data_IF_159731610015
#
_entry.id   IF_159731610015
#
_cell.length_a   1.000
_cell.length_b   1.000
_cell.length_c   1.000
_cell.angle_alpha   90.00
_cell.angle_beta   90.00
_cell.angle_gamma   90.00
#
_symmetry.space_group_name_H-M   'P 1'
#
loop_
_entity.id
_entity.type
_entity.pdbx_description
1 polymer ?
#
# COMPACT_ATOMS: atom_id res chain seq x y z
N UNK A 1 -14.78 26.87 11.08
CA UNK A 1 -14.62 25.85 11.80
C UNK A 1 -15.38 25.01 12.50
N UNK A 2 -15.52 23.92 11.82
CA UNK A 2 -16.52 22.73 12.97
C UNK A 2 -15.49 21.52 13.54
N UNK A 3 -15.83 21.06 14.49
CA UNK A 3 -15.29 20.15 15.18
C UNK A 3 -16.35 19.60 15.42
N UNK A 4 -16.07 17.93 15.03
CA UNK A 4 -16.58 16.87 15.03
C UNK A 4 -15.89 15.41 15.50
N UNK A 5 -17.03 15.11 16.96
CA UNK A 5 -16.18 14.07 17.54
C UNK A 5 -17.08 12.56 17.11
N UNK A 6 -16.00 11.86 16.33
CA UNK A 6 -16.32 10.50 16.17
C UNK A 6 -15.79 9.83 16.98
N UNK A 7 -16.99 8.61 17.35
CA UNK A 7 -16.55 7.42 18.21
C UNK A 7 -16.46 6.19 17.19
N UNK A 8 -15.01 6.01 17.70
CA UNK A 8 -14.54 4.28 16.29
C UNK A 8 -14.72 3.18 17.17
N UNK A 9 -15.02 2.29 16.63
CA UNK A 9 -14.87 0.81 16.93
C UNK A 9 -14.65 0.21 18.33
N UNK A 10 -13.16 0.76 18.83
CA UNK A 10 -12.35 0.41 19.78
C UNK A 10 -12.85 1.34 21.11
N UNK A 11 -13.59 2.52 20.92
CA UNK A 11 -13.92 2.79 21.84
C UNK A 11 -13.49 4.28 22.28
N UNK A 12 -12.56 4.33 21.29
CA UNK A 12 -11.63 5.53 21.86
C UNK A 12 -12.52 6.83 20.59
N UNK A 13 -12.66 8.27 21.03
CA UNK A 13 -13.39 9.10 20.51
C UNK A 13 -12.30 10.01 19.89
N UNK A 14 -12.09 10.09 18.29
CA UNK A 14 -11.41 11.20 17.77
C UNK A 14 -11.97 12.61 17.68
N UNK A 15 -11.52 13.96 17.61
CA UNK A 15 -11.93 15.18 17.52
C UNK A 15 -11.54 15.85 16.02
N UNK A 16 -12.32 16.06 14.88
CA UNK A 16 -11.68 16.15 13.72
C UNK A 16 -12.09 17.93 13.51
N UNK A 17 -11.36 18.16 13.09
CA UNK A 17 -11.69 19.55 12.43
C UNK A 17 -12.50 20.22 10.76
N UNK A 18 -13.15 20.24 10.39
CA UNK A 18 -13.61 20.43 9.34
C UNK A 18 -13.82 22.19 9.07
N UNK A 19 -13.75 22.13 7.44
CA UNK A 19 -14.48 23.83 6.96
C UNK A 19 -15.80 22.96 6.37
N UNK A 20 -16.25 22.40 6.43
CA UNK A 20 -17.95 21.62 6.21
C UNK A 20 -18.30 22.04 7.31
N UNK A 21 -19.52 23.13 6.86
CA UNK A 21 -20.17 23.60 8.12
C UNK A 21 -21.65 23.09 7.87
N UNK A 22 -22.10 23.37 6.77
CA UNK A 22 -23.58 22.50 6.66
C UNK A 22 -23.43 21.24 7.38
N UNK A 23 -24.90 21.36 8.90
CA UNK A 23 -25.05 19.74 9.11
C UNK A 23 -26.51 19.33 8.51
N UNK A 24 -26.92 19.93 7.87
CA UNK A 24 -27.90 19.38 7.06
C UNK A 24 -27.33 18.59 5.84
N UNK A 25 -25.98 18.77 5.01
CA UNK A 25 -25.85 18.42 3.96
C UNK A 25 -24.13 17.34 4.50
N UNK A 26 -23.52 17.90 5.66
CA UNK A 26 -22.90 17.11 6.19
C UNK A 26 -22.88 16.62 7.18
N UNK A 27 -24.09 15.51 7.78
CA UNK A 27 -23.71 15.05 9.07
C UNK A 27 -22.50 14.37 9.35
N UNK A 28 -22.44 14.28 10.99
CA UNK A 28 -21.84 13.69 11.56
C UNK A 28 -21.57 12.23 10.91
N UNK A 29 -22.00 11.21 10.84
CA UNK A 29 -22.51 9.81 10.50
C UNK A 29 -21.14 10.08 9.18
N UNK A 30 -20.87 11.00 8.44
CA UNK A 30 -20.36 11.20 7.28
C UNK A 30 -18.80 11.24 7.48
N UNK A 31 -18.60 11.55 8.96
CA UNK A 31 -16.84 11.54 9.12
C UNK A 31 -16.62 10.25 9.97
N UNK A 32 -17.61 10.02 9.88
CA UNK A 32 -16.96 8.23 10.49
C UNK A 32 -16.51 7.37 9.30
N UNK A 33 -17.25 7.29 8.27
CA UNK A 33 -16.67 7.27 6.86
C UNK A 33 -15.53 7.68 6.18
N UNK A 34 -15.58 9.28 5.96
CA UNK A 34 -14.54 9.61 6.11
C UNK A 34 -13.17 8.78 6.94
N UNK A 35 -13.17 9.01 8.25
CA UNK A 35 -12.06 9.16 8.88
C UNK A 35 -11.69 7.55 8.85
N UNK A 36 -12.42 6.38 8.30
CA UNK A 36 -12.27 4.73 7.93
C UNK A 36 -11.13 4.99 6.79
N UNK A 37 -11.63 6.17 5.81
CA UNK A 37 -10.96 5.90 4.40
C UNK A 37 -9.31 6.39 4.82
N UNK A 38 -9.50 7.48 5.71
CA UNK A 38 -8.69 8.13 5.73
C UNK A 38 -7.36 7.40 6.73
N UNK A 39 -7.92 6.58 7.68
CA UNK A 39 -7.51 5.36 8.64
C UNK A 39 -6.84 4.32 7.62
N UNK A 40 -6.91 4.02 6.25
CA UNK A 40 -6.27 3.17 4.98
C UNK A 40 -5.15 3.75 4.64
N UNK A 41 -5.15 5.11 4.54
CA UNK A 41 -3.77 5.88 4.67
C UNK A 41 -2.77 5.99 5.64
N UNK A 42 -3.19 5.92 6.91
CA UNK A 42 -2.13 5.36 8.28
C UNK A 42 -1.61 4.10 8.05
N UNK A 43 -2.25 3.14 7.63
CA UNK A 43 -1.65 2.03 7.65
C UNK A 43 -1.07 1.32 6.89
N UNK A 44 -1.13 2.56 5.29
CA UNK A 44 -0.19 2.43 4.56
C UNK A 44 1.56 3.14 4.78
N UNK A 45 1.11 4.03 5.50
CA UNK A 45 2.33 4.73 6.10
C UNK A 45 3.04 4.04 7.22
N UNK A 46 2.13 3.17 8.12
CA UNK A 46 2.97 2.07 8.55
C UNK A 46 4.19 0.81 7.63
N UNK A 47 3.34 0.54 7.27
CA UNK A 47 3.82 -0.32 5.60
C UNK A 47 5.22 0.37 5.15
N UNK A 48 4.87 1.53 4.38
CA UNK A 48 6.03 2.35 4.30
C UNK A 48 6.95 2.47 4.84
N UNK A 49 7.07 3.09 6.05
CA UNK A 49 7.92 2.77 7.15
C UNK A 49 8.71 1.73 7.65
N UNK A 50 8.27 0.85 7.96
CA UNK A 50 8.36 -0.43 9.12
C UNK A 50 8.39 -1.74 8.00
N UNK A 51 7.94 -1.53 6.89
CA UNK A 51 7.98 -2.75 6.38
C UNK A 51 8.99 -2.86 5.18
N UNK A 52 8.59 -1.60 4.39
CA UNK A 52 9.68 -1.23 3.64
C UNK A 52 10.93 -0.24 4.09
N UNK A 53 10.88 0.34 5.09
CA UNK A 53 12.01 0.87 5.36
C UNK A 53 12.37 1.83 4.27
N UNK A 54 11.87 2.97 3.89
CA UNK A 54 11.40 4.25 2.86
C UNK A 54 12.67 4.75 3.35
N UNK A 55 12.90 5.17 4.60
CA UNK A 55 13.85 6.15 5.22
C UNK A 55 15.59 5.36 5.49
N UNK A 56 15.96 4.06 4.82
CA UNK A 56 17.07 3.56 4.54
C UNK A 56 17.65 3.96 3.59
N UNK A 57 17.79 4.90 2.99
CA UNK A 57 18.91 5.42 1.75
C UNK A 57 20.21 4.84 1.53
N UNK A 58 20.39 4.48 0.59
CA UNK A 58 21.48 3.82 0.00
C UNK A 58 22.79 4.75 -0.42
N UNK A 59 22.33 5.96 -0.47
CA UNK A 59 23.52 7.25 -0.27
C UNK A 59 22.81 8.30 0.04
N UNK A 60 23.63 9.41 0.02
CA UNK A 60 23.30 10.77 0.93
C UNK A 60 23.04 12.00 -0.38
N UNK A 61 23.55 11.45 -1.80
CA UNK A 61 22.91 12.53 -2.26
C UNK A 61 21.87 12.85 -2.92
N UNK A 62 20.76 13.89 -3.00
CA UNK A 62 19.80 14.32 -3.21
C UNK A 62 19.10 13.25 -4.50
N UNK A 63 19.72 13.45 -5.30
CA UNK A 63 19.50 12.33 -6.96
C UNK A 63 19.23 10.97 -6.48
N UNK A 64 20.07 10.17 -5.22
CA UNK A 64 20.09 8.99 -4.91
C UNK A 64 18.92 8.45 -4.14
N UNK A 65 18.95 9.51 -3.06
CA UNK A 65 17.80 9.68 -1.84
C UNK A 65 16.19 9.93 -3.09
N UNK A 66 16.10 10.26 -4.06
CA UNK A 66 15.14 10.23 -4.73
C UNK A 66 15.03 9.20 -5.73
N UNK A 67 15.66 8.41 -6.20
CA UNK A 67 15.83 7.55 -6.50
C UNK A 67 15.26 6.16 -5.85
N UNK A 68 15.71 5.86 -4.78
CA UNK A 68 15.62 4.99 -3.37
C UNK A 68 13.77 5.41 -3.38
N UNK A 69 13.26 6.51 -2.98
CA UNK A 69 12.04 6.37 -2.44
C UNK A 69 11.15 6.27 -3.78
N UNK A 70 11.34 6.97 -4.89
CA UNK A 70 10.62 6.47 -6.06
C UNK A 70 10.78 4.98 -6.35
N UNK A 71 11.86 4.36 -6.09
CA UNK A 71 11.25 2.81 -6.26
C UNK A 71 11.12 2.36 -5.47
N UNK A 72 11.17 2.40 -3.92
CA UNK A 72 10.11 1.99 -2.82
C UNK A 72 9.02 2.00 -3.04
N UNK A 73 8.49 3.05 -3.26
CA UNK A 73 7.14 3.72 -3.94
C UNK A 73 6.17 2.77 -5.19
N UNK A 74 7.39 2.76 -6.11
CA UNK A 74 6.94 1.60 -7.09
C UNK A 74 6.96 0.34 -6.90
N UNK A 75 7.58 -0.55 -5.81
CA UNK A 75 7.22 -1.45 -5.22
C UNK A 75 6.15 -1.49 -4.46
N UNK A 76 5.61 -0.60 -3.42
CA UNK A 76 4.66 -0.63 -2.90
C UNK A 76 3.48 -0.61 -4.03
N UNK A 77 3.18 0.37 -5.15
CA UNK A 77 2.52 0.15 -5.90
C UNK A 77 1.96 -1.49 -6.35
N UNK A 78 3.16 -1.86 -7.45
CA UNK A 78 3.15 -3.38 -7.86
C UNK A 78 2.41 -4.73 -6.62
N UNK A 79 2.88 -4.13 -5.25
CA UNK A 79 2.41 -4.54 -4.36
C UNK A 79 0.87 -4.74 -3.99
N UNK A 80 0.42 -3.10 -4.25
CA UNK A 80 -0.80 -3.32 -3.74
C UNK A 80 -1.70 -4.00 -5.07
N UNK A 81 -1.33 -3.77 -5.92
CA UNK A 81 -2.01 -4.57 -7.14
C UNK A 81 -1.92 -5.98 -7.34
N UNK A 82 -0.73 -6.47 -7.24
CA UNK A 82 -0.84 -7.98 -7.17
C UNK A 82 -1.93 -9.06 -5.52
N UNK A 83 -1.46 -7.90 -3.96
CA UNK A 83 -2.35 -8.24 -3.21
C UNK A 83 -4.08 -8.09 -3.52
N UNK A 84 -4.11 -7.40 -4.38
CA UNK A 84 -5.54 -7.11 -4.18
C UNK A 84 -6.02 -7.97 -5.08
N UNK A 85 -5.46 -8.42 -6.69
CA UNK A 85 -5.93 -9.26 -6.85
C UNK A 85 -5.78 -10.90 -6.74
N UNK A 86 -4.71 -11.19 -5.77
CA UNK A 86 -4.62 -12.22 -4.99
C UNK A 86 -5.50 -12.33 -4.12
N UNK A 87 -6.16 -11.42 -3.01
CA UNK A 87 -7.40 -11.59 -2.50
C UNK A 87 -8.84 -11.46 -3.43
N UNK A 88 -9.05 -10.70 -3.96
CA UNK A 88 -9.62 -11.11 -5.13
C UNK A 88 -10.00 -12.53 -5.45
N UNK A 89 -8.97 -13.29 -5.89
CA UNK A 89 -9.36 -14.51 -6.21
C UNK A 89 -9.33 -15.65 -5.04
N UNK A 90 -8.82 -15.29 -3.60
CA UNK A 90 -8.76 -15.82 -2.33
C UNK A 90 -10.28 -16.57 -2.35
N UNK A 91 -10.67 -18.11 -1.87
CA UNK A 91 -11.99 -18.11 -1.79
C UNK A 91 -12.54 -17.57 -0.11
N UNK A 92 -13.74 -16.76 -0.68
CA UNK A 92 -14.66 -16.39 0.46
C UNK A 92 -14.94 -17.28 2.02
N UNK A 93 -14.57 -16.74 3.05
CA UNK A 93 -15.14 -18.31 3.85
C UNK A 93 -16.53 -18.83 3.36
N UNK A 94 -16.83 -20.30 3.20
CA UNK A 94 -17.97 -20.61 3.46
C UNK A 94 -18.34 -20.74 4.24
N UNK A 95 -18.51 -19.79 5.38
CA UNK A 95 -19.13 -19.83 6.83
C UNK A 95 -18.51 -20.79 7.87
N UNK A 96 -17.59 -21.65 7.48
CA UNK A 96 -16.43 -22.23 8.52
C UNK A 96 -15.83 -21.96 9.27
N UNK A 97 -15.54 -20.26 8.89
CA UNK A 97 -14.61 -19.55 10.00
C UNK A 97 -14.83 -17.89 10.17
N UNK A 98 -14.70 -17.78 11.49
CA UNK A 98 -15.34 -16.29 12.13
C UNK A 98 -14.40 -15.23 11.40
N UNK A 99 -13.24 -15.04 10.31
CA UNK A 99 -12.75 -14.36 9.66
C UNK A 99 -12.15 -14.79 8.38
N UNK A 100 -12.04 -13.80 7.51
CA UNK A 100 -11.86 -13.60 5.71
C UNK A 100 -10.20 -13.71 5.87
N UNK A 101 -9.87 -14.42 5.44
CA UNK A 101 -8.16 -14.49 5.21
C UNK A 101 -6.96 -13.61 4.11
N UNK A 102 -5.98 -12.70 5.13
CA UNK A 102 -5.96 -11.97 4.52
C UNK A 102 -4.62 -12.13 4.35
N UNK A 103 -3.90 -11.51 3.09
CA UNK A 103 -2.60 -11.92 2.85
C UNK A 103 -1.82 -11.14 4.05
N UNK A 104 -0.67 -11.64 4.48
CA UNK A 104 0.92 -10.80 5.08
C UNK A 104 1.43 -10.28 4.70
N UNK A 105 1.28 -8.97 4.49
CA UNK A 105 1.92 -7.88 3.78
C UNK A 105 3.53 -8.27 4.21
N UNK A 106 4.10 -8.41 4.98
CA UNK A 106 5.50 -8.78 5.84
C UNK A 106 6.27 -9.29 5.02
N UNK A 107 5.36 -11.17 5.01
CA UNK A 107 5.67 -11.69 4.10
C UNK A 107 5.94 -11.59 2.25
N UNK A 108 5.01 -11.24 1.86
CA UNK A 108 4.73 -11.03 0.68
C UNK A 108 5.41 -10.02 0.06
N UNK A 109 6.33 -8.96 0.78
CA UNK A 109 6.85 -8.18 0.58
C UNK A 109 8.22 -8.78 0.38
N UNK A 110 8.42 -9.60 1.23
CA UNK A 110 9.45 -10.30 1.12
C UNK A 110 10.21 -10.84 -0.25
N UNK A 111 8.85 -11.59 -0.61
CA UNK A 111 9.08 -12.30 -1.50
C UNK A 111 9.07 -11.62 -2.74
N UNK A 112 8.64 -10.58 -2.84
CA UNK A 112 7.93 -9.15 -3.73
C UNK A 112 9.46 -9.06 -4.28
N UNK A 113 10.00 -8.58 -3.32
CA UNK A 113 11.57 -7.86 -3.19
C UNK A 113 12.61 -8.50 -4.36
N UNK A 114 12.15 -9.90 -3.91
CA UNK A 114 13.37 -10.98 -4.47
C UNK A 114 12.90 -10.84 -5.91
N UNK A 115 11.55 -11.39 -6.03
CA UNK A 115 11.08 -11.64 -7.49
C UNK A 115 11.49 -10.36 -8.44
N UNK A 116 10.85 -9.11 -7.66
CA UNK A 116 11.25 -8.01 -8.74
C UNK A 116 12.96 -7.75 -8.81
N UNK A 117 14.32 -8.26 -7.74
CA UNK A 117 15.78 -8.03 -8.29
C UNK A 117 15.75 -9.10 -9.26
N UNK A 118 15.41 -10.31 -9.12
CA UNK A 118 15.32 -11.48 -10.50
C UNK A 118 15.25 -10.89 -11.90
N UNK A 119 13.71 -10.17 -11.74
CA UNK A 119 12.96 -9.45 -12.83
C UNK A 119 13.59 -8.48 -13.77
N UNK A 120 14.48 -7.68 -13.05
CA UNK A 120 15.33 -6.58 -12.98
C UNK A 120 16.31 -6.75 -13.87
N UNK A 121 17.02 -7.41 -12.84
CA UNK A 121 18.65 -8.35 -13.19
C UNK A 121 18.29 -9.52 -14.46
N UNK A 122 16.91 -9.96 -14.96
CA UNK A 122 17.47 -10.56 -16.25
C UNK A 122 17.47 -9.94 -17.47
N UNK A 123 18.70 -10.25 -18.27
CA UNK A 123 19.12 -10.11 -19.22
C UNK A 123 18.44 -9.74 -20.72
N UNK A 124 17.93 -8.58 -21.30
CA UNK A 124 16.87 -8.56 -22.19
C UNK A 124 16.46 -9.68 -23.27
N UNK A 125 15.38 -10.32 -22.91
CA UNK A 125 14.68 -11.53 -23.36
C UNK A 125 14.73 -11.65 -25.05
N UNK A 126 14.51 -10.16 -25.69
CA UNK A 126 14.82 -9.38 -26.48
C UNK A 126 16.15 -9.70 -27.75
N UNK A 127 16.97 -9.14 -26.82
CA UNK A 127 18.54 -9.65 -26.89
C UNK A 127 19.32 -10.63 -27.79
N UNK A 128 18.26 -11.96 -27.10
CA UNK A 128 19.10 -13.15 -27.58
C UNK A 128 18.59 -13.69 -29.04
N UNK A 129 16.68 -13.21 -29.58
CA UNK A 129 16.98 -13.25 -30.70
C UNK A 129 17.42 -12.96 -32.57
N UNK A 130 18.91 -11.98 -31.86
CA UNK A 130 19.13 -11.42 -32.99
C UNK A 130 20.62 -12.09 -33.45
N UNK A 131 20.82 -12.81 -32.74
CA UNK A 131 22.48 -13.35 -33.69
C UNK A 131 22.75 -14.70 -33.82
N UNK A 132 21.82 -15.42 -34.14
CA UNK A 132 22.17 -17.01 -35.16
C UNK A 132 22.15 -16.66 -36.41
N UNK A 133 22.67 -15.69 -37.42
CA UNK A 133 22.67 -15.85 -39.04
C UNK A 133 23.77 -14.94 -39.35
N UNK A 134 25.05 -14.76 -39.01
CA UNK A 134 25.90 -13.93 -40.46
C UNK A 134 26.94 -14.79 -40.26
N UNK A 135 27.50 -14.93 -41.07
CA UNK A 135 28.69 -15.47 -41.53
C UNK A 135 28.97 -17.04 -41.17
#
# INVERSE_FOLDING_TARGET
>A
MRLVKVALDNGEVETLIASLLDRKEYPTELFKELYYNRWGVEQFYDVVKNIVCVENFTGHTDRVIQQDFHSALLMCNIHSLLVSEAEDEMPKNGGKRKYDRKINKTVSFGFMKEAMVELLAQPDPVGSMGSKNCS
#
